data_IF_523770783130
#
_entry.id   IF_523770783130
#
_cell.length_a   1.000
_cell.length_b   1.000
_cell.length_c   1.000
_cell.angle_alpha   90.00
_cell.angle_beta   90.00
_cell.angle_gamma   90.00
#
_symmetry.space_group_name_H-M   'P 1'
#
loop_
_entity.id
_entity.type
_entity.pdbx_description
1 polymer ?
#
# COMPACT_ATOMS: atom_id res chain seq x y z
N UNK A 1 15.11 -19.87 -5.66
CA UNK A 1 15.70 -19.80 -4.06
C UNK A 1 17.48 -20.34 -3.84
N UNK A 2 18.19 -19.72 -3.02
CA UNK A 2 19.32 -20.07 -2.90
C UNK A 2 19.66 -21.46 -3.50
N UNK A 3 18.70 -22.15 -3.03
CA UNK A 3 18.89 -23.80 -2.68
C UNK A 3 18.60 -24.01 -4.07
N UNK A 4 18.18 -23.33 -5.10
CA UNK A 4 17.69 -23.62 -6.37
C UNK A 4 16.05 -25.07 -6.17
N UNK A 5 15.55 -24.75 -5.19
CA UNK A 5 14.12 -25.35 -4.65
C UNK A 5 13.20 -24.26 -5.77
N UNK A 6 12.22 -25.26 -6.43
CA UNK A 6 11.66 -24.52 -7.20
C UNK A 6 10.65 -24.26 -6.12
N UNK A 7 9.38 -22.88 -6.39
CA UNK A 7 8.39 -22.27 -5.99
C UNK A 7 7.07 -22.78 -7.00
N UNK A 8 7.44 -23.81 -8.27
CA UNK A 8 6.72 -24.61 -8.69
C UNK A 8 6.83 -26.20 -8.09
N UNK A 9 5.67 -26.46 -7.96
CA UNK A 9 5.19 -28.24 -7.28
C UNK A 9 6.18 -28.73 -8.77
N UNK A 10 6.89 -29.91 -7.94
CA UNK A 10 7.67 -30.48 -8.65
C UNK A 10 6.82 -31.52 -9.82
N UNK A 11 6.49 -31.62 -10.44
CA UNK A 11 5.91 -32.84 -11.22
C UNK A 11 5.78 -34.15 -10.95
N UNK A 12 5.68 -34.52 -9.82
CA UNK A 12 5.33 -35.91 -9.25
C UNK A 12 4.17 -36.71 -8.99
N UNK A 13 2.99 -36.33 -9.20
CA UNK A 13 1.55 -37.12 -9.62
C UNK A 13 0.85 -36.75 -10.88
N UNK A 14 -0.18 -37.34 -11.19
CA UNK A 14 -0.95 -37.18 -12.70
C UNK A 14 -1.60 -35.90 -12.62
N UNK A 15 -1.27 -34.76 -11.81
CA UNK A 15 -1.39 -33.49 -11.66
C UNK A 15 -0.69 -31.92 -12.01
N UNK A 16 0.13 -32.54 -13.03
CA UNK A 16 1.82 -31.06 -12.89
C UNK A 16 1.73 -31.73 -14.50
N UNK A 17 1.61 -30.08 -15.38
CA UNK A 17 1.67 -30.13 -16.69
C UNK A 17 0.63 -29.44 -16.90
N UNK A 18 0.60 -29.41 -18.65
CA UNK A 18 -0.51 -28.52 -19.75
C UNK A 18 -1.59 -29.27 -18.73
N UNK A 19 -2.18 -30.50 -18.99
CA UNK A 19 -3.46 -31.10 -18.22
C UNK A 19 -3.62 -30.12 -16.93
N UNK A 20 -2.96 -30.23 -16.33
CA UNK A 20 -3.49 -29.67 -14.58
C UNK A 20 -3.68 -28.35 -14.84
N UNK A 21 -2.95 -27.36 -15.83
CA UNK A 21 -3.37 -26.19 -16.15
C UNK A 21 -4.97 -25.55 -16.34
N UNK A 22 -5.76 -25.10 -15.06
CA UNK A 22 -6.77 -24.48 -15.13
C UNK A 22 -7.19 -23.58 -16.30
N UNK A 23 -6.42 -22.71 -16.70
CA UNK A 23 -6.50 -22.35 -17.91
C UNK A 23 -6.97 -22.92 -18.78
N UNK A 24 -6.11 -23.78 -19.44
CA UNK A 24 -5.80 -24.69 -20.32
C UNK A 24 -7.43 -25.67 -20.19
N UNK A 25 -7.59 -26.08 -19.01
CA UNK A 25 -8.79 -26.74 -18.93
C UNK A 25 -10.21 -26.08 -19.25
N UNK A 26 -9.96 -24.41 -18.91
CA UNK A 26 -10.79 -23.52 -19.39
C UNK A 26 -11.14 -23.36 -20.86
N UNK A 27 -10.27 -23.26 -21.62
CA UNK A 27 -9.98 -23.65 -22.92
C UNK A 27 -9.42 -22.14 -23.37
N UNK A 28 -8.61 -21.25 -22.36
CA UNK A 28 -8.32 -20.08 -22.98
C UNK A 28 -6.78 -20.31 -23.40
N UNK A 29 -5.95 -21.37 -23.81
CA UNK A 29 -5.17 -22.03 -24.59
C UNK A 29 -4.82 -23.31 -24.30
N UNK A 30 -4.28 -24.00 -25.70
CA UNK A 30 -3.87 -25.12 -26.00
C UNK A 30 -2.70 -25.37 -26.31
N UNK A 31 -2.59 -27.40 -26.45
CA UNK A 31 -1.11 -27.45 -27.37
C UNK A 31 -1.62 -27.62 -28.55
N UNK A 32 -0.86 -27.16 -29.64
CA UNK A 32 -0.92 -27.44 -31.08
C UNK A 32 -0.32 -28.86 -31.87
N UNK A 33 -0.67 -29.25 -33.22
CA UNK A 33 -0.22 -30.55 -33.12
C UNK A 33 1.36 -30.69 -32.86
N UNK A 34 2.27 -29.51 -33.12
CA UNK A 34 3.46 -29.89 -32.85
C UNK A 34 4.24 -29.89 -31.22
N UNK A 35 2.54 -29.89 -30.15
CA UNK A 35 3.40 -29.92 -28.75
C UNK A 35 3.52 -28.84 -28.66
N UNK A 36 3.02 -27.35 -29.31
CA UNK A 36 3.48 -25.86 -28.47
C UNK A 36 2.02 -25.49 -28.54
N UNK A 37 2.18 -24.32 -27.01
CA UNK A 37 1.10 -23.62 -26.72
C UNK A 37 1.00 -22.90 -27.57
N UNK A 38 -0.71 -22.64 -27.51
CA UNK A 38 -1.35 -21.40 -28.43
C UNK A 38 -2.60 -21.08 -27.97
N UNK A 39 -2.72 -19.62 -28.12
CA UNK A 39 -3.65 -18.96 -27.40
C UNK A 39 -5.04 -19.18 -27.97
N UNK A 40 -6.07 -19.63 -27.16
CA UNK A 40 -7.50 -20.33 -27.70
C UNK A 40 -8.16 -19.20 -28.01
N UNK A 41 -8.51 -18.73 -26.40
CA UNK A 41 -9.38 -17.45 -26.15
C UNK A 41 -8.84 -16.09 -26.03
N UNK A 42 -8.35 -15.29 -26.84
CA UNK A 42 -8.05 -13.79 -26.12
C UNK A 42 -9.09 -12.83 -25.37
N UNK A 43 -9.86 -13.68 -25.68
CA UNK A 43 -11.48 -12.69 -25.30
C UNK A 43 -12.21 -13.02 -23.36
N UNK A 44 -11.82 -15.01 -23.05
CA UNK A 44 -11.88 -15.01 -22.18
C UNK A 44 -12.29 -14.51 -20.74
N UNK A 45 -11.19 -13.65 -20.49
CA UNK A 45 -11.53 -12.14 -19.05
C UNK A 45 -12.27 -11.29 -19.48
N UNK A 46 -12.48 -11.01 -20.78
CA UNK A 46 -13.03 -9.86 -21.31
C UNK A 46 -14.85 -10.11 -21.34
N UNK A 47 -15.44 -10.87 -20.52
CA UNK A 47 -16.72 -11.31 -20.51
C UNK A 47 -17.23 -12.14 -19.33
N UNK A 48 -18.34 -12.17 -18.74
CA UNK A 48 -18.66 -12.29 -17.68
C UNK A 48 -19.38 -13.76 -18.07
N UNK A 49 -18.63 -14.82 -18.01
CA UNK A 49 -19.37 -15.90 -18.46
C UNK A 49 -20.70 -17.00 -17.70
N UNK A 50 -21.38 -16.24 -17.26
CA UNK A 50 -22.87 -16.45 -16.89
C UNK A 50 -23.66 -15.24 -17.87
N UNK A 51 -23.43 -14.68 -17.76
CA UNK A 51 -24.56 -13.39 -18.83
C UNK A 51 -23.55 -12.93 -20.54
N UNK A 52 -22.63 -13.13 -20.39
CA UNK A 52 -22.11 -12.34 -21.85
C UNK A 52 -21.95 -11.33 -22.01
N UNK A 53 -21.98 -10.37 -21.20
CA UNK A 53 -21.52 -9.02 -21.23
C UNK A 53 -20.23 -9.19 -20.91
N UNK A 54 -19.70 -7.52 -20.88
CA UNK A 54 -18.32 -7.15 -20.20
C UNK A 54 -18.04 -6.98 -18.95
N UNK A 55 -16.95 -7.58 -18.38
CA UNK A 55 -17.09 -7.67 -17.13
C UNK A 55 -16.61 -6.44 -16.52
N UNK A 56 -17.36 -6.52 -15.55
CA UNK A 56 -16.92 -5.67 -14.64
C UNK A 56 -16.34 -5.85 -13.28
N UNK A 57 -15.10 -5.75 -13.24
CA UNK A 57 -14.44 -7.06 -12.16
C UNK A 57 -14.64 -6.26 -10.72
N UNK A 58 -15.27 -5.23 -10.09
CA UNK A 58 -16.05 -4.77 -8.94
C UNK A 58 -16.77 -5.75 -8.74
N UNK A 59 -17.88 -5.45 -9.50
CA UNK A 59 -19.18 -5.68 -9.24
C UNK A 59 -19.53 -7.52 -9.37
N UNK A 60 -18.57 -7.77 -10.90
CA UNK A 60 -18.66 -9.42 -10.40
C UNK A 60 -17.69 -10.34 -10.30
N UNK A 61 -16.74 -9.32 -9.45
CA UNK A 61 -15.94 -10.76 -8.81
C UNK A 61 -15.10 -10.13 -7.32
N UNK A 62 -15.08 -8.84 -7.20
CA UNK A 62 -14.58 -7.99 -6.02
C UNK A 62 -15.51 -8.23 -4.87
N UNK A 63 -16.77 -7.15 -4.96
CA UNK A 63 -17.79 -7.47 -4.07
C UNK A 63 -18.27 -9.02 -3.38
N UNK A 64 -18.28 -9.79 -4.92
CA UNK A 64 -18.77 -11.25 -4.26
C UNK A 64 -17.77 -11.53 -3.26
N UNK A 65 -16.45 -11.68 -3.69
CA UNK A 65 -15.15 -12.04 -2.84
C UNK A 65 -15.09 -11.53 -1.94
N UNK A 66 -15.38 -10.29 -1.50
CA UNK A 66 -15.03 -9.30 -0.28
C UNK A 66 -16.92 -9.66 1.07
N UNK A 67 -17.83 -9.67 0.23
CA UNK A 67 -18.98 -10.52 1.09
C UNK A 67 -19.11 -11.83 1.35
N UNK A 68 -18.49 -12.68 0.13
CA UNK A 68 -18.20 -14.11 0.77
C UNK A 68 -16.93 -13.70 2.22
N UNK A 69 -15.77 -13.19 2.04
CA UNK A 69 -14.36 -13.75 3.05
C UNK A 69 -15.34 -12.89 4.53
N UNK A 70 -16.05 -11.74 4.04
CA UNK A 70 -16.64 -10.70 5.38
C UNK A 70 -17.49 -11.88 6.18
N UNK A 71 -18.35 -12.68 5.54
CA UNK A 71 -19.46 -13.17 6.15
C UNK A 71 -18.59 -14.59 6.85
N UNK A 72 -17.29 -15.58 6.35
CA UNK A 72 -16.82 -16.27 6.39
C UNK A 72 -15.50 -15.89 7.75
N UNK A 73 -15.18 -14.85 7.59
CA UNK A 73 -14.55 -14.59 9.36
C UNK A 73 -15.52 -13.97 10.17
N UNK A 74 -16.31 -13.40 10.01
CA UNK A 74 -17.35 -12.76 11.28
C UNK A 74 -17.73 -14.68 11.61
N UNK A 75 -18.49 -15.64 10.86
CA UNK A 75 -19.06 -16.53 11.56
C UNK A 75 -18.01 -17.11 12.77
N UNK A 76 -16.43 -16.83 12.54
CA UNK A 76 -15.83 -17.29 13.81
C UNK A 76 -15.19 -16.35 14.48
N UNK A 77 -15.24 -14.94 13.97
CA UNK A 77 -14.61 -13.48 14.91
C UNK A 77 -15.79 -12.79 14.56
N UNK A 78 -16.72 -12.76 15.14
CA UNK A 78 -17.55 -11.61 15.02
C UNK A 78 -17.63 -10.09 15.01
N UNK A 79 -16.54 -9.95 16.27
CA UNK A 79 -16.06 -8.70 16.46
C UNK A 79 -14.76 -8.28 15.60
N UNK A 80 -14.47 -9.06 14.92
CA UNK A 80 -13.19 -8.48 13.91
C UNK A 80 -13.07 -7.49 13.43
N UNK A 81 -12.08 -6.41 13.55
CA UNK A 81 -11.82 -5.64 12.57
C UNK A 81 -11.37 -5.30 11.23
N UNK A 82 -12.09 -5.15 10.19
CA UNK A 82 -11.63 -6.08 8.70
C UNK A 82 -11.70 -4.80 8.02
N UNK A 83 -10.10 -5.00 7.33
CA UNK A 83 -9.47 -4.29 6.33
C UNK A 83 -9.42 -4.82 5.23
N UNK A 84 -10.20 -3.80 4.46
CA UNK A 84 -10.57 -4.00 3.01
C UNK A 84 -9.34 -3.24 1.82
N UNK A 85 -8.57 -3.51 0.85
CA UNK A 85 -8.05 -2.86 0.05
C UNK A 85 -8.69 -2.61 -0.75
N UNK A 86 -8.48 -1.53 -1.90
CA UNK A 86 -9.11 -1.39 -3.18
C UNK A 86 -8.32 -2.20 -4.00
N UNK A 87 -9.65 -2.86 -4.85
CA UNK A 87 -9.16 -3.35 -6.57
C UNK A 87 -8.12 -1.72 -6.94
N UNK A 88 -7.22 -2.30 -7.76
CA UNK A 88 -6.20 -1.12 -8.34
C UNK A 88 -6.37 -1.28 -9.88
N UNK A 89 -7.13 -0.95 -10.42
CA UNK A 89 -7.36 -0.48 -12.04
C UNK A 89 -6.68 0.42 -12.58
N UNK A 90 -5.60 -0.13 -13.07
CA UNK A 90 -4.05 1.16 -13.90
C UNK A 90 -4.78 1.55 -15.19
N UNK A 91 -6.04 0.62 -15.76
CA UNK A 91 -6.12 1.39 -17.04
C UNK A 91 -7.50 2.02 -17.20
N UNK A 92 -7.83 2.17 -15.77
CA UNK A 92 -9.07 3.40 -15.54
C UNK A 92 -8.86 3.86 -14.12
N UNK A 93 -8.05 4.40 -14.25
CA UNK A 93 -7.50 5.91 -13.06
C UNK A 93 -8.94 6.19 -12.28
N UNK A 94 -9.70 6.74 -12.70
CA UNK A 94 -10.77 7.15 -12.78
C UNK A 94 -12.09 6.73 -11.98
N UNK A 95 -11.72 5.15 -12.00
CA UNK A 95 -12.84 3.94 -11.31
C UNK A 95 -13.04 4.48 -9.85
N UNK A 96 -14.44 4.16 -9.18
CA UNK A 96 -14.28 4.55 -7.76
C UNK A 96 -14.25 2.80 -6.57
N UNK A 97 -13.08 3.02 -6.40
CA UNK A 97 -11.79 1.96 -5.63
C UNK A 97 -13.20 1.31 -5.00
N UNK A 98 -14.10 2.04 -4.12
CA UNK A 98 -14.78 1.64 -2.83
C UNK A 98 -15.97 1.00 -2.80
N UNK A 99 -15.68 -0.45 -2.83
CA UNK A 99 -17.06 -0.77 -2.37
C UNK A 99 -17.82 -0.79 -1.56
N UNK A 100 -19.57 -0.55 -1.71
CA UNK A 100 -20.55 0.03 -0.91
C UNK A 100 -20.92 -1.16 -0.64
N UNK A 101 -21.23 -1.04 0.94
CA UNK A 101 -22.16 -3.04 1.55
C UNK A 101 -22.87 -1.64 2.73
N UNK A 102 -23.86 -2.85 2.61
CA UNK A 102 -24.53 -2.79 3.76
C UNK A 102 -24.18 -2.77 5.33
N UNK A 103 -25.53 -2.78 6.26
CA UNK A 103 -25.05 -2.45 7.60
C UNK A 103 -24.63 -3.93 8.09
N UNK A 104 -25.26 -4.91 7.71
CA UNK A 104 -25.38 -6.26 7.61
C UNK A 104 -23.64 -7.03 7.29
N UNK A 105 -23.02 -6.43 6.10
CA UNK A 105 -22.08 -6.59 5.30
C UNK A 105 -20.66 -5.85 5.98
N UNK A 106 -21.10 -4.84 6.97
CA UNK A 106 -19.90 -3.71 7.03
C UNK A 106 -19.97 -4.75 8.69
N UNK A 107 -20.99 -4.93 9.05
CA UNK A 107 -20.98 -5.58 11.07
C UNK A 107 -20.84 -4.61 11.84
N UNK A 108 -20.75 -4.89 13.28
CA UNK A 108 -21.48 -4.26 14.48
C UNK A 108 -19.61 -3.07 14.56
N UNK A 109 -19.25 -3.82 14.34
CA UNK A 109 -17.46 -2.63 14.14
C UNK A 109 -17.16 -2.21 12.70
N UNK A 110 -17.90 -2.58 12.14
CA UNK A 110 -17.59 -1.42 10.50
C UNK A 110 -16.00 -2.47 9.91
N UNK A 111 -16.09 -1.38 9.00
CA UNK A 111 -14.66 -2.02 8.21
C UNK A 111 -13.50 -1.04 8.16
N UNK A 112 -12.24 -1.27 7.58
CA UNK A 112 -11.15 0.01 7.58
C UNK A 112 -10.96 0.04 6.27
N UNK A 113 -10.93 0.89 5.54
CA UNK A 113 -10.13 1.54 4.07
C UNK A 113 -8.94 1.26 4.35
N UNK A 114 -8.12 0.12 3.62
CA UNK A 114 -6.39 0.46 3.76
C UNK A 114 -5.88 -0.04 2.74
N UNK A 115 -5.54 1.30 2.25
CA UNK A 115 -5.03 2.05 0.96
C UNK A 115 -3.98 2.12 0.97
N UNK A 116 -3.26 1.33 0.10
CA UNK A 116 -1.80 2.34 -0.14
C UNK A 116 -1.53 2.86 -1.00
N UNK A 117 -0.38 3.97 -0.30
CA UNK A 117 0.14 5.28 -0.82
C UNK A 117 1.85 4.99 -1.03
N UNK A 118 2.37 5.39 -2.32
CA UNK A 118 3.66 5.64 -2.36
C UNK A 118 3.53 6.61 -3.42
N UNK A 119 4.65 7.80 -3.25
CA UNK A 119 5.46 8.45 -4.46
C UNK A 119 5.21 7.85 -5.30
N UNK A 120 4.43 7.57 -6.75
CA UNK A 120 4.50 6.83 -7.84
C UNK A 120 5.95 7.44 -8.35
N UNK A 121 6.39 8.42 -8.49
CA UNK A 121 7.00 8.60 -9.26
C UNK A 121 8.45 8.00 -8.72
N UNK A 122 8.73 8.56 -7.76
CA UNK A 122 10.14 8.01 -6.51
C UNK A 122 9.41 6.17 -6.91
N UNK A 123 9.22 5.61 -6.39
CA UNK A 123 8.88 4.21 -6.30
C UNK A 123 9.23 3.77 -7.58
N UNK A 124 8.54 4.16 -8.71
CA UNK A 124 9.11 3.28 -9.93
C UNK A 124 10.47 3.97 -10.37
N UNK A 125 10.80 5.17 -10.47
CA UNK A 125 12.06 5.72 -10.41
C UNK A 125 13.10 5.17 -10.10
N UNK A 126 12.95 4.96 -8.49
CA UNK A 126 14.43 4.98 -7.48
C UNK A 126 14.83 6.40 -7.91
N UNK A 127 14.87 7.40 -7.88
CA UNK A 127 14.67 8.82 -8.31
C UNK A 127 14.03 9.71 -7.38
N UNK A 128 14.48 10.30 -6.05
CA UNK A 128 13.50 11.32 -5.65
C UNK A 128 14.01 13.29 -6.22
N UNK A 129 12.70 13.36 -6.16
CA UNK A 129 13.23 14.88 -6.39
C UNK A 129 11.85 15.70 -5.87
N UNK A 130 13.20 16.87 -5.11
CA UNK A 130 12.44 17.97 -4.27
C UNK A 130 11.42 18.93 -4.96
N UNK A 131 11.89 18.84 -6.09
CA UNK A 131 11.58 20.55 -7.00
C UNK A 131 10.31 19.93 -8.23
N UNK A 132 10.20 18.79 -8.40
CA UNK A 132 8.88 18.43 -9.55
C UNK A 132 8.66 16.42 -9.21
N UNK A 133 7.17 16.91 -8.96
CA UNK A 133 6.74 15.40 -8.93
C UNK A 133 5.45 15.33 -10.20
N UNK A 134 4.17 14.61 -9.78
CA UNK A 134 2.92 14.38 -10.32
C UNK A 134 2.15 14.30 -9.37
N UNK A 135 1.23 14.91 -9.74
CA UNK A 135 -0.27 14.59 -8.63
C UNK A 135 -0.64 13.04 -8.65
N UNK A 136 -1.15 12.48 -7.48
CA UNK A 136 -1.08 10.86 -7.60
C UNK A 136 -2.42 10.67 -8.06
N UNK A 137 -3.37 11.84 -8.33
CA UNK A 137 -4.47 11.60 -9.02
C UNK A 137 -4.84 12.14 -10.51
N UNK A 138 -4.57 13.19 -10.49
CA UNK A 138 -5.02 13.93 -11.99
C UNK A 138 -3.19 13.96 -12.29
N UNK A 139 -2.46 13.01 -12.16
CA UNK A 139 -1.25 13.56 -12.89
C UNK A 139 -0.87 14.61 -13.20
N UNK A 140 -0.74 15.79 -12.86
CA UNK A 140 -0.69 17.12 -13.16
C UNK A 140 1.14 17.70 -12.60
N UNK A 141 1.83 18.32 -13.19
CA UNK A 141 2.89 18.44 -12.92
C UNK A 141 2.56 19.30 -11.01
N UNK A 142 3.52 18.92 -10.73
CA UNK A 142 3.68 19.10 -9.15
C UNK A 142 5.17 20.00 -8.97
N UNK A 143 5.66 21.42 -8.56
CA UNK A 143 6.44 22.30 -8.68
C UNK A 143 6.77 22.78 -6.87
N UNK A 144 7.88 22.47 -6.85
CA UNK A 144 8.40 22.33 -5.24
C UNK A 144 7.93 21.40 -4.15
N UNK A 145 8.72 21.30 -2.73
CA UNK A 145 8.88 20.41 -1.80
C UNK A 145 7.12 20.58 -0.83
N UNK A 146 7.24 21.75 -0.49
CA UNK A 146 5.87 21.95 0.04
C UNK A 146 4.19 22.02 -0.90
N UNK A 147 4.47 22.03 -2.26
CA UNK A 147 3.53 22.00 -3.04
C UNK A 147 3.37 19.69 -3.32
N UNK A 148 4.42 19.36 -3.43
CA UNK A 148 4.54 18.08 -3.73
C UNK A 148 3.87 17.47 -2.14
N UNK A 149 4.21 18.21 -0.86
CA UNK A 149 3.97 17.35 0.45
C UNK A 149 2.11 17.45 0.41
N UNK A 150 1.71 19.00 0.15
CA UNK A 150 0.21 19.35 0.16
C UNK A 150 -0.31 18.43 -0.93
N UNK A 151 0.12 18.14 -1.90
CA UNK A 151 -0.61 17.41 -2.63
C UNK A 151 -0.86 15.76 -2.37
N UNK A 152 -0.21 15.22 -2.03
CA UNK A 152 -0.01 13.82 -1.42
C UNK A 152 -0.92 14.03 -0.20
N UNK A 153 -0.85 14.62 0.85
CA UNK A 153 -1.72 15.11 1.98
C UNK A 153 -2.91 14.98 1.47
N UNK A 154 -3.42 16.19 0.82
CA UNK A 154 -4.84 15.97 0.17
C UNK A 154 -5.63 15.05 -0.34
N UNK A 155 -4.69 14.10 -1.17
CA UNK A 155 -4.89 12.86 -1.82
C UNK A 155 -4.85 11.87 -0.70
N UNK A 156 -4.57 11.82 0.58
CA UNK A 156 -4.47 11.06 1.54
C UNK A 156 -5.69 11.39 2.09
N UNK A 157 -5.96 12.53 2.64
CA UNK A 157 -7.18 13.18 3.63
C UNK A 157 -8.76 12.92 2.47
N UNK A 158 -8.15 12.86 1.12
CA UNK A 158 -9.20 12.79 -0.05
C UNK A 158 -9.96 10.99 0.43
N UNK A 159 -9.41 9.79 1.28
CA UNK A 159 -8.92 8.60 1.15
C UNK A 159 -10.48 8.22 2.44
N UNK A 160 -10.42 9.89 3.04
CA UNK A 160 -11.67 9.36 4.38
C UNK A 160 -12.99 9.71 4.08
N UNK A 161 -13.04 10.81 2.89
CA UNK A 161 -14.03 10.97 2.10
C UNK A 161 -14.62 9.69 1.35
N UNK A 162 -13.82 8.78 0.42
CA UNK A 162 -14.02 7.68 -0.28
C UNK A 162 -14.67 7.10 0.82
N UNK A 163 -13.86 6.42 2.43
CA UNK A 163 -14.13 5.30 2.94
C UNK A 163 -15.42 5.68 3.85
N UNK A 164 -16.34 7.30 3.78
CA UNK A 164 -17.60 7.40 4.58
C UNK A 164 -18.36 6.64 3.54
N UNK A 165 -18.45 6.37 2.46
CA UNK A 165 -19.49 5.69 1.35
C UNK A 165 -19.14 4.14 1.95
N UNK A 166 -18.63 3.15 2.66
CA UNK A 166 -18.25 2.16 2.89
C UNK A 166 -19.11 1.63 3.94
N UNK A 167 -20.29 1.64 3.77
CA UNK A 167 -21.53 1.46 4.79
C UNK A 167 -22.27 2.48 5.31
N UNK A 168 -23.23 2.35 6.25
CA UNK A 168 -24.08 3.39 6.57
C UNK A 168 -23.38 4.62 7.52
N UNK A 169 -22.15 3.88 8.42
CA UNK A 169 -21.22 4.54 9.06
C UNK A 169 -19.88 5.06 8.69
N UNK A 170 -19.48 4.89 7.33
CA UNK A 170 -18.94 4.96 6.73
C UNK A 170 -17.13 4.18 7.43
N UNK A 171 -16.51 4.05 7.25
CA UNK A 171 -14.66 3.44 7.94
C UNK A 171 -14.09 4.32 7.98
N UNK A 172 -13.32 3.77 9.10
CA UNK A 172 -11.60 4.82 9.28
C UNK A 172 -10.79 4.46 8.33
N UNK A 173 -9.57 4.98 8.16
CA UNK A 173 -8.38 4.67 7.26
C UNK A 173 -6.99 4.48 7.89
N UNK A 174 -6.56 3.22 7.24
CA UNK A 174 -5.03 3.21 7.48
C UNK A 174 -4.59 3.14 6.14
N UNK A 175 -3.14 3.66 5.99
CA UNK A 175 -2.78 3.50 4.60
C UNK A 175 -1.96 2.30 5.11
N UNK A 176 -2.55 1.25 4.22
CA UNK A 176 -1.57 -0.53 4.43
C UNK A 176 -0.49 -0.92 4.46
N UNK A 177 0.02 0.28 3.46
CA UNK A 177 1.43 0.45 3.02
C UNK A 177 1.84 2.01 2.56
N UNK A 178 2.61 2.38 3.03
CA UNK A 178 3.46 3.15 2.14
C UNK A 178 5.37 3.10 2.78
N UNK A 179 5.91 3.84 1.79
CA UNK A 179 7.45 3.48 1.97
C UNK A 179 7.87 3.90 0.39
N UNK A 180 9.38 3.97 0.90
CA UNK A 180 10.29 4.56 -0.62
C UNK A 180 11.81 3.72 -1.15
N UNK A 181 12.04 3.35 -1.96
CA UNK A 181 13.02 2.44 -2.05
C UNK A 181 14.37 3.31 -1.87
N UNK A 182 14.94 2.18 -1.40
CA UNK A 182 16.40 2.40 -0.54
C UNK A 182 17.29 2.23 -1.73
N UNK A 183 17.16 1.75 -2.92
CA UNK A 183 17.93 1.44 -4.17
C UNK A 183 18.24 2.78 -4.40
N UNK A 184 18.02 3.96 -3.90
CA UNK A 184 17.04 5.12 -4.55
C UNK A 184 19.14 5.54 -5.42
N UNK A 185 19.32 6.64 -6.42
CA UNK A 185 20.44 6.91 -6.95
C UNK A 185 20.83 8.03 -6.17
N UNK A 186 22.14 7.69 -5.43
CA UNK A 186 23.11 9.07 -5.19
C UNK A 186 23.00 10.07 -5.83
N UNK A 187 22.17 11.26 -5.32
CA UNK A 187 21.87 12.68 -5.66
C UNK A 187 22.79 13.67 -4.61
N UNK A 188 23.68 14.27 -5.10
CA UNK A 188 24.82 14.75 -4.68
C UNK A 188 24.10 16.64 -4.34
N UNK A 189 22.80 16.50 -4.82
CA UNK A 189 22.59 17.64 -4.13
C UNK A 189 21.48 18.07 -3.27
N UNK A 190 21.22 17.04 -1.85
CA UNK A 190 21.14 16.97 -0.93
C UNK A 190 22.49 16.87 0.19
N UNK A 191 22.90 18.17 0.48
CA UNK A 191 23.82 18.57 0.89
C UNK A 191 23.65 17.93 2.51
N UNK A 192 23.01 17.89 3.52
CA UNK A 192 22.46 17.95 4.59
C UNK A 192 21.73 16.60 4.90
N UNK A 193 21.04 15.53 3.81
CA UNK A 193 20.18 14.52 4.30
C UNK A 193 20.38 13.65 3.03
N UNK A 194 20.41 12.36 3.20
CA UNK A 194 20.32 11.53 2.44
C UNK A 194 18.86 11.51 1.04
N UNK A 195 19.07 11.11 0.07
CA UNK A 195 18.09 11.25 -0.57
C UNK A 195 16.81 10.57 -0.10
N UNK A 196 16.91 9.68 0.30
CA UNK A 196 16.28 8.43 0.68
C UNK A 196 15.46 9.07 2.36
N UNK A 197 15.98 9.64 3.27
CA UNK A 197 15.67 10.38 4.34
C UNK A 197 14.96 11.27 3.87
N UNK A 198 14.86 12.01 3.07
CA UNK A 198 14.18 13.51 2.28
C UNK A 198 12.76 12.68 2.03
N UNK A 199 13.08 11.46 1.07
CA UNK A 199 11.61 11.01 0.54
C UNK A 199 10.77 10.51 1.25
N UNK A 200 11.73 9.22 2.73
CA UNK A 200 10.93 9.09 3.29
C UNK A 200 10.00 10.15 4.51
N UNK A 201 10.80 11.28 4.63
CA UNK A 201 10.08 12.52 5.13
C UNK A 201 9.28 13.13 4.62
N UNK A 202 9.32 12.84 3.06
CA UNK A 202 7.98 13.59 2.32
C UNK A 202 7.06 13.10 2.10
N UNK A 203 7.51 11.50 2.41
CA UNK A 203 6.04 10.54 2.48
C UNK A 203 5.14 10.47 4.16
N UNK A 204 5.96 10.45 4.94
CA UNK A 204 5.40 10.96 6.01
C UNK A 204 5.12 12.12 6.67
N UNK A 205 5.27 13.31 5.54
CA UNK A 205 4.50 14.46 5.89
C UNK A 205 3.25 14.30 5.24
N UNK A 206 2.76 14.01 4.15
CA UNK A 206 2.27 13.45 3.38
C UNK A 206 0.87 12.77 4.24
N UNK A 207 1.35 12.20 5.13
CA UNK A 207 0.23 11.19 6.44
C UNK A 207 0.23 12.24 6.95
N UNK A 208 1.05 13.07 7.70
CA UNK A 208 0.49 14.19 9.11
C UNK A 208 -0.35 15.36 8.64
N UNK A 209 -0.27 15.69 7.34
CA UNK A 209 -1.35 16.53 6.32
C UNK A 209 -2.68 15.90 6.21
N UNK A 210 -2.76 14.54 5.52
CA UNK A 210 -4.56 13.76 5.81
C UNK A 210 -4.22 13.40 6.78
N UNK A 211 -3.55 13.48 8.59
CA UNK A 211 -4.15 12.80 9.43
C UNK A 211 -4.30 11.65 9.65
N UNK A 212 -3.96 11.27 8.34
CA UNK A 212 -4.47 9.41 8.30
C UNK A 212 -2.80 8.39 9.17
N UNK A 213 -3.65 7.39 9.24
CA UNK A 213 -2.88 6.41 9.81
C UNK A 213 -2.41 5.66 9.07
N UNK A 214 -1.03 4.83 9.25
CA UNK A 214 -0.38 3.91 8.18
C UNK A 214 0.46 2.88 8.45
N UNK A 215 1.20 2.27 7.84
CA UNK A 215 1.98 1.17 8.15
C UNK A 215 3.15 1.15 6.95
N UNK A 216 4.43 1.04 7.51
CA UNK A 216 5.86 1.65 6.49
C UNK A 216 5.97 0.39 6.18
N UNK A 217 5.95 0.10 4.95
CA UNK A 217 6.37 -0.89 4.25
C UNK A 217 8.25 -0.98 3.92
N UNK A 218 8.71 -1.30 4.88
CA UNK A 218 8.61 -2.85 5.85
C UNK A 218 9.80 -2.89 6.71
N UNK A 219 9.69 -3.93 7.57
CA UNK A 219 10.59 -4.43 8.04
C UNK A 219 11.04 -5.42 7.89
N UNK A 220 12.10 -5.91 7.16
CA UNK A 220 12.71 -7.24 6.71
C UNK A 220 13.84 -7.27 7.19
N UNK A 221 14.45 -8.62 8.49
CA UNK A 221 15.51 -9.06 8.60
C UNK A 221 16.50 -9.42 8.03
N UNK A 222 16.11 -10.05 6.48
CA UNK A 222 17.38 -10.45 5.50
C UNK A 222 17.13 -9.64 4.55
N UNK A 223 17.00 -8.39 4.52
CA UNK A 223 17.36 -7.59 3.74
C UNK A 223 18.50 -7.21 3.02
N UNK A 224 19.12 -7.12 1.84
CA UNK A 224 20.46 -7.05 1.35
C UNK A 224 20.82 -5.80 0.69
N UNK A 225 21.37 -4.81 0.24
CA UNK A 225 21.31 -3.73 -0.64
C UNK A 225 21.58 -4.46 -1.99
N UNK A 226 21.95 -5.79 -2.14
CA UNK A 226 21.88 -6.13 -3.14
C UNK A 226 20.88 -7.10 -4.16
N UNK A 227 19.79 -7.53 -2.95
CA UNK A 227 18.78 -8.25 -3.45
C UNK A 227 17.36 -8.10 -2.72
N UNK A 228 17.48 -6.70 -2.31
CA UNK A 228 16.26 -6.74 -1.56
C UNK A 228 16.11 -7.28 -0.57
N UNK A 229 14.73 -7.42 -0.48
CA UNK A 229 14.08 -8.42 0.88
C UNK A 229 13.88 -10.10 0.31
N UNK A 230 15.05 -10.19 -0.39
CA UNK A 230 15.06 -11.89 -0.96
C UNK A 230 13.98 -12.78 -1.54
N UNK A 231 12.94 -11.80 -1.41
CA UNK A 231 11.57 -12.14 -2.17
C UNK A 231 11.29 -12.25 -3.37
N UNK A 232 11.05 -10.82 -3.75
CA UNK A 232 10.70 -10.60 -5.00
C UNK A 232 11.39 -9.39 -5.48
N UNK A 233 12.87 -9.15 -4.86
CA UNK A 233 13.78 -8.36 -5.28
C UNK A 233 13.76 -6.81 -4.53
N UNK A 234 12.55 -6.44 -4.04
CA UNK A 234 12.02 -5.12 -3.14
C UNK A 234 13.06 -4.43 -1.87
N UNK A 235 14.27 -3.66 -2.64
CA UNK A 235 14.68 -2.81 -1.51
C UNK A 235 13.94 -1.66 -0.89
N UNK A 236 13.00 -2.17 0.07
CA UNK A 236 12.31 -0.90 0.85
C UNK A 236 12.00 -1.00 2.33
N UNK A 237 12.87 -2.05 2.92
CA UNK A 237 12.85 -1.92 4.14
C UNK A 237 13.56 -0.57 5.10
N UNK A 238 12.94 -0.39 6.04
CA UNK A 238 13.67 0.34 6.61
C UNK A 238 14.87 -0.09 7.70
N UNK A 239 15.36 -1.07 7.20
CA UNK A 239 16.76 -1.97 7.83
C UNK A 239 17.44 -2.83 7.04
N UNK A 240 18.75 -2.87 6.87
CA UNK A 240 19.49 -3.79 5.83
C UNK A 240 20.56 -4.14 6.59
N UNK A 241 21.09 -5.64 6.73
CA UNK A 241 22.26 -6.02 7.24
C UNK A 241 23.29 -5.57 6.70
N UNK A 242 23.47 -5.05 5.60
CA UNK A 242 24.52 -4.09 4.75
C UNK A 242 24.69 -2.83 5.45
N UNK A 243 23.91 -2.02 6.08
CA UNK A 243 24.14 -0.63 6.96
C UNK A 243 24.13 -1.14 8.61
N UNK A 244 24.21 -2.42 9.11
CA UNK A 244 24.86 -2.87 10.97
C UNK A 244 26.44 -2.42 10.66
N UNK A 245 26.65 -1.53 11.42
CA UNK A 245 28.01 -1.35 11.85
C UNK A 245 28.07 -1.29 13.30
N UNK A 246 27.46 -1.17 13.98
CA UNK A 246 27.68 -1.88 15.54
C UNK A 246 26.58 -2.43 16.00
N UNK A 247 27.35 -3.67 16.49
CA UNK A 247 26.49 -4.80 16.94
C UNK A 247 25.56 -3.85 18.40
N UNK A 248 25.96 -3.13 19.26
CA UNK A 248 25.74 -2.45 20.32
C UNK A 248 24.44 -1.43 20.22
N UNK A 249 24.80 -0.81 18.72
CA UNK A 249 24.15 0.25 18.37
C UNK A 249 22.55 -0.58 17.98
N UNK A 250 21.17 -0.24 19.05
CA UNK A 250 19.36 -0.75 18.92
C UNK A 250 19.00 -0.46 16.80
N UNK A 251 19.86 0.75 16.50
CA UNK A 251 19.84 1.10 15.47
C UNK A 251 20.24 1.16 14.51
N UNK A 252 21.67 0.04 14.64
CA UNK A 252 22.70 -0.25 13.39
C UNK A 252 21.42 -1.03 12.46
N UNK A 253 21.75 -0.70 11.37
CA UNK A 253 21.27 -0.97 9.93
C UNK A 253 19.78 -0.62 9.55
N UNK A 254 19.46 0.53 10.39
CA UNK A 254 18.38 1.16 10.78
C UNK A 254 18.73 2.38 9.40
N UNK A 255 17.71 2.12 8.38
CA UNK A 255 17.36 3.11 7.06
C UNK A 255 16.72 4.58 7.55
N UNK A 256 17.34 5.52 6.79
CA UNK A 256 16.05 6.99 7.05
C UNK A 256 15.34 7.09 8.29
N UNK A 257 15.91 6.82 9.87
CA UNK A 257 15.44 6.71 11.01
C UNK A 257 15.25 8.36 11.52
N UNK A 258 16.51 9.11 10.97
CA UNK A 258 15.75 10.36 11.21
C UNK A 258 14.78 11.01 10.76
N UNK A 259 13.88 10.14 9.79
CA UNK A 259 12.88 10.79 9.39
C UNK A 259 11.70 9.58 9.80
N UNK A 260 11.72 8.48 9.78
CA UNK A 260 11.13 7.15 10.00
C UNK A 260 10.93 7.27 11.59
N UNK A 261 11.78 7.71 12.95
CA UNK A 261 11.73 7.49 13.89
C UNK A 261 10.82 8.81 14.62
N UNK A 262 9.65 9.26 14.55
CA UNK A 262 9.32 10.70 14.94
C UNK A 262 8.15 10.49 15.63
N UNK A 263 8.05 12.15 17.08
CA UNK A 263 6.76 12.29 17.79
C UNK A 263 5.26 11.92 17.23
N UNK A 264 4.79 11.37 17.27
CA UNK A 264 2.96 11.89 17.15
C UNK A 264 1.79 11.30 18.01
N UNK A 265 1.16 12.13 17.75
CA UNK A 265 -0.13 11.85 18.56
C UNK A 265 -0.52 10.32 18.60
N UNK A 266 -0.60 9.60 19.70
CA UNK A 266 -0.58 8.19 19.31
C UNK A 266 -2.26 7.83 19.88
N UNK A 267 -2.95 8.70 21.11
CA UNK A 267 -4.23 9.23 21.86
C UNK A 267 -4.28 10.73 21.50
N UNK A 268 -5.22 10.69 21.23
CA UNK A 268 -6.40 12.33 21.43
C UNK A 268 -7.72 12.43 21.76
N UNK A 269 -8.02 12.98 23.59
CA UNK A 269 -8.84 13.33 23.78
C UNK A 269 -9.51 13.91 23.00
N UNK A 270 -9.71 13.84 21.94
CA UNK A 270 -10.90 15.10 20.65
C UNK A 270 -10.49 14.81 19.42
N UNK A 271 -10.97 15.42 18.39
CA UNK A 271 -10.66 15.59 17.02
C UNK A 271 -9.33 16.09 16.67
N UNK A 272 -8.03 15.24 16.03
CA UNK A 272 -6.88 16.04 15.40
C UNK A 272 -7.27 16.58 13.83
N UNK A 273 -6.91 18.62 14.34
CA UNK A 273 -7.24 19.51 13.66
C UNK A 273 -5.52 19.55 12.42
N UNK A 274 -4.68 19.13 13.03
CA UNK A 274 -3.12 19.45 12.34
C UNK A 274 -2.08 18.38 13.29
N UNK A 275 -1.05 17.80 12.59
CA UNK A 275 0.05 17.61 12.51
C UNK A 275 1.10 18.10 12.35
N UNK A 276 2.47 18.12 12.80
CA UNK A 276 3.71 18.24 11.76
C UNK A 276 4.62 18.21 12.59
N UNK A 277 5.73 17.13 12.11
CA UNK A 277 6.76 17.36 12.42
C UNK A 277 7.59 17.61 11.74
N UNK A 278 9.02 18.50 12.31
CA UNK A 278 10.02 18.64 11.24
C UNK A 278 11.62 18.17 11.85
N UNK A 279 12.10 17.45 11.32
CA UNK A 279 13.33 16.57 11.62
C UNK A 279 14.41 17.15 11.54
N UNK A 280 14.59 18.28 10.36
CA UNK A 280 16.19 18.63 10.22
C UNK A 280 15.80 19.96 10.44
N UNK A 281 15.21 20.65 11.67
CA UNK A 281 14.71 22.05 12.06
C UNK A 281 15.99 21.77 13.78
N UNK A 282 16.86 22.95 13.32
CA UNK A 282 17.71 23.02 14.39
C UNK A 282 17.35 22.27 16.23
N UNK A 283 15.64 22.75 16.31
CA UNK A 283 14.87 22.74 17.84
C UNK A 283 14.19 21.05 17.41
N UNK A 284 14.36 20.57 16.28
CA UNK A 284 13.33 19.62 15.88
C UNK A 284 11.77 19.40 16.56
N UNK A 285 11.02 20.35 15.93
CA UNK A 285 10.16 20.90 16.54
C UNK A 285 8.79 19.35 16.06
N UNK A 286 8.14 18.86 16.73
CA UNK A 286 6.46 18.61 16.69
C UNK A 286 5.42 19.76 17.25
N UNK A 287 4.54 19.94 16.39
CA UNK A 287 3.48 20.21 16.26
C UNK A 287 2.50 19.55 16.64
N UNK A 288 1.41 19.68 17.04
CA UNK A 288 0.14 19.12 17.13
C UNK A 288 -1.38 20.23 17.50
N UNK A 289 -2.40 20.00 17.06
CA UNK A 289 -3.64 20.99 17.14
C UNK A 289 -4.87 19.80 17.49
N UNK A 290 -5.14 19.76 18.31
CA UNK A 290 -6.78 18.80 17.59
C UNK A 290 -8.21 19.89 18.90
N UNK A 291 -9.02 19.45 18.20
CA UNK A 291 -10.26 20.13 19.11
C UNK A 291 -10.77 18.83 20.34
N UNK A 292 -10.65 19.38 21.76
CA UNK A 292 -10.66 19.14 22.52
C UNK A 292 -12.53 18.28 22.89
N UNK A 293 -12.20 17.25 23.34
CA UNK A 293 -14.29 16.15 23.56
C UNK A 293 -13.81 16.10 24.77
N UNK A 294 -14.90 17.41 25.88
CA UNK A 294 -15.16 17.20 27.19
C UNK A 294 -15.93 15.86 27.81
N UNK A 295 -16.61 15.23 26.41
CA UNK A 295 -17.36 13.80 26.68
C UNK A 295 -16.33 12.81 27.37
N UNK A 296 -15.53 13.01 26.39
CA UNK A 296 -14.51 11.97 27.14
C UNK A 296 -13.99 11.62 28.69
N UNK A 297 -14.58 10.67 28.91
CA UNK A 297 -13.64 10.19 30.34
C UNK A 297 -12.50 9.81 30.28
N UNK A 298 -11.72 10.04 31.17
CA UNK A 298 -10.32 9.56 31.29
C UNK A 298 -10.52 8.05 32.19
N UNK A 299 -10.66 7.28 31.41
CA UNK A 299 -10.63 6.04 32.42
C UNK A 299 -8.76 5.14 32.38
#
# INVERSE_FOLDING_TARGET
>A
NPDGVSAWQVATTDQSGADACIWRKNGVWDLNGDGQPVLKDPQYFAKNPKTGAEIDFMDDYAIPFYDKALRAIRKHMPDAIIFLEPVIDMTDPGMSEQPVFTEEQAGSHGLVWAKHFYDGMTLLSANFSRWVNANPVTQTPLAGLGNIQRSFGKSLANFKEESSKMGPRGAPVLVGECGIPFNMKSNRRFRDMSPCTAAMDTTLRALEIGLVSATIWTYCHINTNLRGDDWNGEDLSLWSQDHVTDPNDLHSGGRSLAAAVRPYALRTAGTPLSMEFLPYRKDRRFTFSFRSDMSLSTN
#
